data_IF_175824240120
#
_entry.id   IF_175824240120
#
_cell.length_a   1.000
_cell.length_b   1.000
_cell.length_c   1.000
_cell.angle_alpha   90.00
_cell.angle_beta   90.00
_cell.angle_gamma   90.00
#
_symmetry.space_group_name_H-M   'P 1'
#
loop_
_entity.id
_entity.type
_entity.pdbx_description
1 polymer ?
#
# COMPACT_ATOMS: atom_id res chain seq x y z
N UNK A 1 5.94 -20.76 -9.93
CA UNK A 1 6.12 -19.98 -10.17
C UNK A 1 5.85 -18.98 -10.37
N UNK A 2 5.33 -18.02 -9.64
CA UNK A 2 5.24 -17.26 -9.22
C UNK A 2 6.52 -15.98 -8.39
N UNK A 3 7.57 -16.82 -8.52
CA UNK A 3 8.55 -16.03 -8.28
C UNK A 3 8.74 -15.10 -9.82
N UNK A 4 9.04 -15.36 -10.34
CA UNK A 4 9.14 -14.60 -11.43
C UNK A 4 8.67 -13.14 -11.92
N UNK A 5 7.53 -12.91 -10.83
CA UNK A 5 6.63 -11.26 -10.89
C UNK A 5 7.27 -10.44 -11.50
N UNK A 6 8.98 -10.54 -10.61
CA UNK A 6 9.80 -9.44 -10.70
C UNK A 6 10.68 -9.17 -11.73
N UNK A 7 10.75 -10.78 -12.91
CA UNK A 7 11.31 -10.71 -13.85
C UNK A 7 10.49 -10.31 -14.98
N UNK A 8 8.94 -10.14 -14.69
CA UNK A 8 8.39 -9.61 -15.90
C UNK A 8 8.20 -8.26 -16.07
N UNK A 9 9.13 -7.79 -14.98
CA UNK A 9 8.70 -5.73 -15.41
C UNK A 9 10.17 -5.90 -15.33
N UNK A 10 10.69 -4.67 -16.52
CA UNK A 10 12.05 -4.32 -16.81
C UNK A 10 11.98 -3.13 -15.89
N UNK A 11 13.40 -2.51 -16.47
CA UNK A 11 13.70 -1.09 -15.48
C UNK A 11 12.83 -0.16 -15.87
N UNK A 12 12.78 0.32 -17.27
CA UNK A 12 11.45 1.10 -17.24
C UNK A 12 10.51 1.24 -16.49
N UNK A 13 9.85 0.07 -16.25
CA UNK A 13 8.47 -0.24 -15.26
C UNK A 13 9.15 -0.29 -14.27
N UNK A 14 9.97 -0.31 -13.44
CA UNK A 14 10.73 -0.14 -12.52
C UNK A 14 10.66 1.45 -11.67
N UNK A 15 11.12 1.95 -12.87
CA UNK A 15 11.44 3.54 -12.41
C UNK A 15 9.88 4.03 -12.75
N UNK A 16 8.69 3.67 -13.46
CA UNK A 16 7.54 4.34 -13.25
C UNK A 16 6.87 3.84 -11.72
N UNK A 17 6.98 2.97 -11.07
CA UNK A 17 6.66 2.52 -10.37
C UNK A 17 7.37 3.48 -9.39
N UNK A 18 8.72 3.71 -9.68
CA UNK A 18 9.81 4.27 -8.20
C UNK A 18 8.77 6.01 -8.20
N UNK A 19 8.70 6.60 -9.69
CA UNK A 19 8.29 8.24 -9.26
C UNK A 19 6.91 8.36 -8.99
N UNK A 20 5.85 7.25 -9.39
CA UNK A 20 4.20 7.58 -9.15
C UNK A 20 3.97 6.65 -7.72
N UNK A 21 4.99 6.43 -6.96
CA UNK A 21 5.16 5.75 -5.75
C UNK A 21 5.46 7.11 -4.95
N UNK A 22 6.31 7.52 -5.09
CA UNK A 22 6.36 9.11 -4.43
C UNK A 22 5.45 10.33 -5.04
N UNK A 23 4.83 10.39 -6.66
CA UNK A 23 4.22 11.34 -6.81
C UNK A 23 2.97 10.69 -7.68
N UNK A 24 2.01 10.46 -6.84
CA UNK A 24 0.71 10.01 -7.82
C UNK A 24 -0.11 10.64 -8.94
N UNK A 25 -0.03 12.20 -8.70
CA UNK A 25 -0.61 12.80 -10.01
C UNK A 25 -0.05 13.29 -10.71
N UNK A 26 1.46 12.84 -11.20
CA UNK A 26 2.23 13.55 -11.47
C UNK A 26 1.36 13.04 -12.76
N UNK A 27 1.53 14.13 -14.02
CA UNK A 27 1.65 14.22 -15.41
C UNK A 27 2.31 12.72 -16.29
N UNK A 28 1.29 12.44 -17.01
CA UNK A 28 2.33 11.74 -18.30
C UNK A 28 3.29 12.01 -19.09
N UNK A 29 3.14 13.48 -19.19
CA UNK A 29 4.51 14.36 -19.92
C UNK A 29 5.39 14.40 -18.87
N UNK A 30 5.68 14.25 -17.59
CA UNK A 30 6.71 14.76 -16.66
C UNK A 30 6.76 13.27 -16.66
N UNK A 31 6.01 12.41 -16.36
CA UNK A 31 6.67 10.89 -16.29
C UNK A 31 7.51 10.03 -17.07
N UNK A 32 6.82 10.73 -18.24
CA UNK A 32 7.85 10.37 -19.33
C UNK A 32 9.12 10.77 -19.82
N UNK A 33 8.71 12.21 -19.40
CA UNK A 33 10.59 12.79 -19.78
C UNK A 33 11.16 11.97 -18.63
N UNK A 34 10.89 11.68 -17.19
CA UNK A 34 11.49 11.21 -15.96
C UNK A 34 12.38 10.11 -16.41
N UNK A 35 11.54 9.02 -16.73
CA UNK A 35 11.84 7.35 -17.23
C UNK A 35 12.35 7.77 -18.92
N UNK A 36 12.28 8.36 -19.29
CA UNK A 36 13.50 8.43 -20.01
C UNK A 36 12.30 7.61 -21.55
N UNK A 37 11.07 7.76 -21.73
CA UNK A 37 9.98 7.01 -23.01
C UNK A 37 9.55 8.12 -23.30
N UNK A 38 8.63 8.34 -24.36
CA UNK A 38 8.39 9.15 -25.05
C UNK A 38 6.77 8.60 -24.53
N UNK A 39 5.96 9.71 -24.47
CA UNK A 39 4.80 9.48 -24.18
C UNK A 39 3.72 8.34 -24.06
N UNK A 40 3.32 7.89 -25.35
CA UNK A 40 2.61 7.18 -25.62
C UNK A 40 2.83 5.82 -24.87
N UNK A 41 4.39 4.83 -24.84
CA UNK A 41 4.72 4.05 -24.29
C UNK A 41 4.84 3.88 -23.03
N UNK A 42 5.09 5.17 -22.24
CA UNK A 42 4.90 5.56 -21.24
C UNK A 42 3.76 4.89 -20.56
N UNK A 43 2.37 5.85 -21.19
CA UNK A 43 1.36 5.63 -20.45
C UNK A 43 0.79 3.90 -20.69
N UNK A 44 1.30 2.79 -22.03
CA UNK A 44 1.07 1.95 -22.36
C UNK A 44 1.91 1.13 -21.14
N UNK A 45 2.85 1.23 -20.73
CA UNK A 45 3.47 0.43 -19.56
C UNK A 45 2.75 0.62 -18.24
N UNK A 46 2.42 2.32 -18.02
CA UNK A 46 1.60 2.64 -16.59
C UNK A 46 -0.05 1.80 -16.23
N UNK A 47 -0.39 1.67 -17.57
CA UNK A 47 -1.90 0.92 -17.56
C UNK A 47 -1.83 -0.24 -17.54
N UNK A 48 -0.37 -0.83 -18.11
CA UNK A 48 -0.41 -2.53 -17.81
C UNK A 48 0.28 -2.62 -16.49
N UNK A 49 0.71 -1.75 -16.07
CA UNK A 49 1.19 -2.08 -14.43
C UNK A 49 -0.04 -1.36 -13.51
N UNK A 50 -1.06 -1.08 -14.20
CA UNK A 50 -2.10 -1.31 -13.15
C UNK A 50 -2.95 -2.28 -12.94
N UNK A 51 -3.11 -2.31 -14.75
CA UNK A 51 -3.67 -3.81 -15.27
C UNK A 51 -3.01 -5.29 -14.13
N UNK A 52 -1.91 -5.05 -14.19
CA UNK A 52 -1.46 -6.40 -13.65
C UNK A 52 -1.31 -6.32 -12.29
N UNK A 53 -1.59 -5.36 -11.55
CA UNK A 53 -2.11 -5.22 -9.94
C UNK A 53 -0.49 -4.87 -9.57
N UNK A 54 0.11 -4.48 -10.14
CA UNK A 54 1.92 -3.60 -9.53
C UNK A 54 1.25 -2.45 -8.92
N UNK A 55 0.41 -1.62 -9.49
CA UNK A 55 -0.57 -0.77 -8.98
C UNK A 55 -1.67 -0.79 -8.68
N UNK A 56 -1.81 -1.18 -7.50
CA UNK A 56 -3.17 -1.01 -6.40
C UNK A 56 -4.13 -0.02 -7.05
N UNK A 57 -3.69 1.10 -6.66
CA UNK A 57 -4.56 2.03 -6.48
C UNK A 57 -3.93 3.32 -6.25
N UNK A 58 -4.55 4.81 -6.46
CA UNK A 58 -3.70 6.00 -5.86
C UNK A 58 -4.51 6.71 -5.18
N UNK A 59 -3.73 6.88 -4.06
CA UNK A 59 -4.45 7.79 -3.17
C UNK A 59 -3.95 9.32 -2.50
N UNK A 60 -4.92 9.91 -1.81
CA UNK A 60 -3.84 11.40 -1.40
C UNK A 60 -3.52 11.25 -0.12
N UNK A 61 -2.69 11.63 -0.03
CA UNK A 61 -1.27 11.89 1.39
C UNK A 61 -1.86 12.94 2.07
N UNK A 62 -2.79 12.61 3.21
CA UNK A 62 -3.27 13.49 3.68
C UNK A 62 -2.83 13.80 5.00
N UNK A 63 -3.13 15.58 5.51
CA UNK A 63 -2.30 16.31 6.71
C UNK A 63 -2.71 16.22 7.68
N UNK A 64 -2.86 14.88 8.76
CA UNK A 64 -3.41 14.77 9.83
C UNK A 64 -3.35 15.69 10.93
N UNK A 65 -2.39 16.90 10.83
CA UNK A 65 -2.75 18.05 11.89
C UNK A 65 -3.46 19.12 11.26
N UNK A 66 -4.08 19.00 10.22
CA UNK A 66 -4.99 20.13 9.69
C UNK A 66 -5.96 19.50 9.93
N UNK A 67 -6.41 18.13 9.70
CA UNK A 67 -7.61 17.60 10.10
C UNK A 67 -8.05 17.54 11.57
N UNK A 68 -7.03 17.64 12.42
CA UNK A 68 -7.36 17.80 13.57
C UNK A 68 -7.44 16.27 14.21
N UNK A 69 -6.50 15.45 13.02
CA UNK A 69 -5.95 14.12 13.90
C UNK A 69 -4.97 14.32 14.24
N UNK A 70 -3.93 15.07 14.67
CA UNK A 70 -2.42 14.91 14.67
C UNK A 70 -1.67 13.97 16.13
N UNK A 71 -2.47 13.01 16.18
CA UNK A 71 -1.81 12.34 17.27
C UNK A 71 -2.12 10.66 16.87
N UNK A 72 -1.27 10.19 16.72
CA UNK A 72 -1.14 8.61 16.67
C UNK A 72 -0.96 7.85 17.63
N UNK A 73 -1.34 6.85 18.07
CA UNK A 73 -1.55 6.00 18.79
C UNK A 73 -1.26 4.44 18.49
N UNK A 74 -0.24 3.73 19.15
CA UNK A 74 0.02 2.60 18.57
C UNK A 74 -0.81 1.63 20.19
N UNK A 75 -1.68 0.52 19.34
CA UNK A 75 -2.08 -0.27 20.66
C UNK A 75 -1.68 -1.90 20.38
N UNK A 76 -0.92 -1.96 21.72
CA UNK A 76 -0.25 -3.55 21.72
C UNK A 76 -1.65 -4.67 22.23
N UNK A 77 -2.29 -5.52 21.57
CA UNK A 77 -3.43 -6.46 22.21
C UNK A 77 -2.71 -7.38 22.69
N UNK A 78 -3.22 -8.31 23.26
CA UNK A 78 -3.18 -10.00 24.17
C UNK A 78 -4.48 -10.26 24.17
N UNK A 79 -4.56 -11.62 23.67
CA UNK A 79 -5.70 -12.21 23.33
C UNK A 79 -5.82 -12.79 24.73
N UNK A 80 -7.11 -12.89 25.08
CA UNK A 80 -7.02 -14.43 26.37
C UNK A 80 -7.24 -15.67 25.20
N UNK A 81 -7.55 -16.15 24.06
CA UNK A 81 -7.73 -17.04 23.81
C UNK A 81 -7.14 -17.24 22.18
N UNK A 82 -6.19 -17.41 21.74
CA UNK A 82 -5.35 -17.39 20.31
C UNK A 82 -5.82 -18.26 19.67
N UNK A 83 -6.56 -18.98 19.49
CA UNK A 83 -7.21 -20.20 18.69
C UNK A 83 -8.47 -19.67 17.39
N UNK A 84 -8.18 -20.28 15.95
CA UNK A 84 -8.65 -19.88 14.91
C UNK A 84 -9.78 -18.90 15.21
N UNK A 85 -10.66 -19.42 15.70
CA UNK A 85 -11.83 -18.60 15.82
C UNK A 85 -11.77 -17.32 16.46
N UNK A 86 -10.88 -17.82 17.54
CA UNK A 86 -10.91 -15.85 18.29
C UNK A 86 -10.13 -14.98 17.87
N UNK A 87 -9.21 -15.22 16.43
CA UNK A 87 -8.09 -14.80 16.06
C UNK A 87 -9.20 -13.67 14.77
N UNK A 88 -9.90 -14.73 14.28
CA UNK A 88 -11.05 -14.49 13.51
C UNK A 88 -11.77 -13.70 13.26
N UNK A 89 -12.43 -13.75 14.99
CA UNK A 89 -13.54 -12.68 15.42
C UNK A 89 -12.92 -11.16 16.01
N UNK A 90 -11.45 -11.45 16.01
CA UNK A 90 -11.09 -10.28 16.32
C UNK A 90 -10.82 -9.56 15.46
N UNK A 91 -10.13 -10.16 13.97
CA UNK A 91 -9.79 -9.25 13.04
C UNK A 91 -11.00 -8.74 12.37
N UNK A 92 -12.59 -9.87 12.47
CA UNK A 92 -13.22 -8.88 11.69
C UNK A 92 -13.75 -7.90 13.03
N UNK A 93 -13.77 -7.76 13.89
CA UNK A 93 -14.60 -6.79 14.88
C UNK A 93 -13.40 -5.82 14.47
N UNK A 94 -12.14 -5.68 14.88
CA UNK A 94 -11.17 -4.40 14.50
C UNK A 94 -11.47 -3.74 13.41
N UNK A 95 -12.03 -4.68 12.14
CA UNK A 95 -11.82 -4.00 10.88
C UNK A 95 -13.14 -2.87 10.74
N UNK A 96 -13.41 -2.95 11.14
CA UNK A 96 -15.08 -2.09 11.51
C UNK A 96 -14.93 -0.89 12.56
N UNK A 97 -13.29 -0.79 12.92
CA UNK A 97 -13.18 0.64 14.12
C UNK A 97 -12.58 1.52 13.09
N UNK A 98 -13.31 2.22 12.96
CA UNK A 98 -12.69 3.46 11.94
C UNK A 98 -11.84 4.52 12.22
N UNK A 99 -11.50 4.20 13.68
CA UNK A 99 -9.89 4.83 14.18
C UNK A 99 -8.62 3.62 13.77
N UNK A 100 -8.95 2.88 13.46
CA UNK A 100 -7.47 1.87 12.88
C UNK A 100 -7.38 2.04 11.59
N UNK A 101 -6.38 2.11 11.49
CA UNK A 101 -5.48 2.61 10.69
C UNK A 101 -4.86 1.24 9.71
N UNK A 102 -4.03 0.90 10.93
CA UNK A 102 -3.50 -0.44 10.60
C UNK A 102 -3.81 -1.37 11.42
N UNK A 103 -3.85 -2.80 11.72
CA UNK A 103 -3.77 -3.88 12.20
C UNK A 103 -2.96 -4.87 11.59
N UNK A 104 -2.29 -5.53 12.64
CA UNK A 104 -1.01 -6.34 12.69
C UNK A 104 -0.45 -7.36 13.05
N UNK A 105 -0.79 -8.92 12.56
CA UNK A 105 -0.59 -9.64 13.76
C UNK A 105 1.00 -9.93 14.01
N UNK A 106 1.13 -9.94 14.97
CA UNK A 106 2.76 -10.17 15.38
C UNK A 106 2.53 -11.65 16.44
N UNK A 107 4.08 -11.71 16.41
CA UNK A 107 4.70 -12.94 17.69
C UNK A 107 5.33 -12.45 18.57
N UNK A 108 5.16 -12.36 19.65
CA UNK A 108 5.87 -12.48 20.88
C UNK A 108 5.16 -12.21 22.02
N UNK A 109 4.82 -10.70 22.97
CA UNK A 109 3.94 -10.94 23.81
C UNK A 109 3.03 -10.42 23.90
N UNK A 110 2.89 -10.07 22.61
CA UNK A 110 1.19 -9.95 22.40
C UNK A 110 0.89 -10.06 21.08
N UNK A 111 -0.24 -10.29 20.79
CA UNK A 111 -1.04 -10.81 19.35
C UNK A 111 -0.93 -9.72 18.56
N UNK A 112 -1.36 -9.00 18.74
CA UNK A 112 -1.57 -7.68 17.90
C UNK A 112 -1.31 -6.01 18.00
N UNK A 113 -0.52 -5.79 17.24
CA UNK A 113 -0.55 -4.11 17.09
C UNK A 113 -1.36 -3.39 16.25
N UNK A 114 -2.06 -2.30 17.16
CA UNK A 114 -3.01 -1.69 16.06
C UNK A 114 -2.55 -0.17 15.80
#
# INVERSE_FOLDING_TARGET
MTTDNFSEIDQFDRKILEVVGKDGRISITDLSERVGLSKTPCKVRLQRLMADGYISGFRAVLNPAKLGLDHVAFAEVKLTDTRDAALQSFNEAVMKIREVEECHMIAGRFDYLL
#
